data_IF_167771231278
#
_entry.id   IF_167771231278
#
_cell.length_a   1.000
_cell.length_b   1.000
_cell.length_c   1.000
_cell.angle_alpha   90.00
_cell.angle_beta   90.00
_cell.angle_gamma   90.00
#
_symmetry.space_group_name_H-M   'P 1'
#
loop_
_entity.id
_entity.type
_entity.pdbx_description
1 polymer ?
#
# COMPACT_ATOMS: atom_id res chain seq x y z
N UNK A 1 40.21 -7.16 57.92
CA UNK A 1 39.81 -5.82 57.00
C UNK A 1 39.32 -6.26 55.66
N UNK A 2 38.40 -6.27 55.11
CA UNK A 2 37.63 -6.92 54.17
C UNK A 2 36.43 -7.26 53.40
N UNK A 3 35.65 -6.06 54.18
CA UNK A 3 33.65 -5.66 54.13
C UNK A 3 33.68 -4.80 52.95
N UNK A 4 34.55 -4.14 51.79
CA UNK A 4 34.04 -2.62 51.15
C UNK A 4 34.51 -2.78 49.99
N UNK A 5 34.56 -4.15 49.88
CA UNK A 5 34.58 -4.21 48.10
C UNK A 5 33.39 -4.49 47.33
N UNK A 6 32.72 -5.40 48.10
CA UNK A 6 31.14 -6.01 46.93
C UNK A 6 30.21 -4.79 47.06
N UNK A 7 30.02 -3.89 48.65
CA UNK A 7 29.17 -2.59 48.30
C UNK A 7 29.74 -1.92 47.07
N UNK A 8 30.71 -1.60 47.18
CA UNK A 8 31.52 -0.42 45.65
C UNK A 8 31.28 -1.43 44.90
N UNK A 9 31.40 -2.36 44.38
CA UNK A 9 30.80 -2.79 42.99
C UNK A 9 29.52 -2.78 42.77
N UNK A 10 28.59 -3.08 43.58
CA UNK A 10 27.06 -3.03 43.70
C UNK A 10 26.86 -1.42 43.48
N UNK A 11 26.97 -0.57 44.16
CA UNK A 11 27.05 0.58 44.00
C UNK A 11 27.61 1.61 42.69
N UNK A 12 28.90 0.85 41.85
CA UNK A 12 28.87 1.33 40.48
C UNK A 12 28.20 0.70 39.54
N UNK A 13 28.14 -0.24 39.25
CA UNK A 13 26.53 -1.00 38.96
C UNK A 13 25.17 -0.59 38.62
N UNK A 14 24.81 -0.25 39.88
CA UNK A 14 23.83 1.00 39.69
C UNK A 14 23.78 1.92 39.09
N UNK A 15 24.63 2.68 39.16
CA UNK A 15 24.84 3.64 39.22
C UNK A 15 25.26 3.24 37.23
N UNK A 16 26.00 2.85 36.60
CA UNK A 16 26.24 2.30 35.35
C UNK A 16 24.84 2.31 34.39
N UNK A 17 24.16 1.18 35.27
CA UNK A 17 22.65 1.20 35.20
C UNK A 17 21.79 2.19 34.53
N UNK A 18 21.94 3.35 35.86
CA UNK A 18 21.10 4.22 35.75
C UNK A 18 21.54 5.50 34.97
N UNK A 19 22.71 5.31 34.52
CA UNK A 19 23.34 6.37 33.36
C UNK A 19 23.29 5.72 31.83
N UNK A 20 23.23 4.36 31.79
CA UNK A 20 22.60 3.80 30.92
C UNK A 20 21.18 4.02 30.47
N UNK A 21 19.83 3.98 31.54
CA UNK A 21 18.87 4.30 31.26
C UNK A 21 18.61 5.38 30.92
N UNK A 22 19.39 6.31 31.54
CA UNK A 22 19.32 8.26 30.95
C UNK A 22 19.56 8.11 29.19
N UNK A 23 20.47 7.29 29.03
CA UNK A 23 21.21 7.47 27.77
C UNK A 23 20.03 7.21 26.79
N UNK A 24 19.77 5.60 26.88
CA UNK A 24 19.10 5.10 26.20
C UNK A 24 17.15 5.51 26.22
N UNK A 25 16.42 6.40 26.87
CA UNK A 25 16.21 6.92 27.41
C UNK A 25 15.59 8.56 26.73
N UNK A 26 17.19 9.15 27.21
CA UNK A 26 17.29 10.32 25.99
C UNK A 26 17.49 10.03 24.09
N UNK A 27 17.74 9.34 23.96
CA UNK A 27 18.08 8.63 22.61
C UNK A 27 16.78 8.43 22.25
N UNK A 28 16.08 7.65 22.85
CA UNK A 28 14.94 6.92 22.38
C UNK A 28 13.50 8.23 22.48
N UNK A 29 13.86 9.45 23.04
CA UNK A 29 12.95 10.53 23.31
C UNK A 29 13.49 11.64 22.10
N UNK A 30 14.56 11.42 21.93
CA UNK A 30 15.14 12.67 21.25
C UNK A 30 14.82 11.87 19.91
N UNK A 31 15.39 10.11 19.22
CA UNK A 31 14.23 9.89 18.46
C UNK A 31 12.90 9.89 17.67
N UNK A 32 11.99 9.84 18.91
CA UNK A 32 10.76 10.52 18.94
C UNK A 32 10.36 12.01 19.23
N UNK A 33 11.19 12.65 19.15
CA UNK A 33 11.10 14.20 18.68
C UNK A 33 11.77 14.69 17.65
N UNK A 34 12.72 13.29 16.98
CA UNK A 34 13.36 13.56 15.55
C UNK A 34 12.49 13.37 14.80
N UNK A 35 11.46 12.50 14.77
CA UNK A 35 10.15 11.75 14.59
C UNK A 35 8.77 12.88 14.79
N UNK A 36 9.00 13.46 15.45
CA UNK A 36 7.61 14.34 15.44
C UNK A 36 8.39 16.17 15.27
N UNK A 37 9.04 16.12 14.37
CA UNK A 37 9.29 17.70 13.50
C UNK A 37 9.18 17.31 12.74
N UNK A 38 8.08 17.36 12.18
CA UNK A 38 7.95 17.96 10.79
C UNK A 38 7.98 19.47 10.63
N UNK A 39 8.55 20.43 11.18
CA UNK A 39 8.44 21.91 10.68
C UNK A 39 7.97 22.25 9.40
N UNK A 40 6.88 21.51 8.98
CA UNK A 40 5.89 22.19 7.40
C UNK A 40 4.69 22.50 7.96
N UNK A 41 4.51 23.70 8.27
CA UNK A 41 3.29 24.71 8.23
C UNK A 41 3.04 24.89 6.88
N UNK A 42 2.59 23.88 5.79
CA UNK A 42 2.51 23.90 4.60
C UNK A 42 1.20 25.23 4.81
N UNK A 43 1.89 26.37 3.90
CA UNK A 43 0.78 27.14 3.67
C UNK A 43 -0.36 26.52 2.42
N UNK A 44 -1.76 26.88 3.71
CA UNK A 44 -2.62 26.57 3.08
C UNK A 44 -3.29 27.63 1.95
N UNK A 45 -2.64 26.95 1.05
CA UNK A 45 -3.45 27.19 -0.21
C UNK A 45 -4.58 26.86 -0.93
N UNK A 46 -5.64 27.05 -0.59
CA UNK A 46 -7.42 26.62 -0.61
C UNK A 46 -7.16 25.93 -1.54
N UNK A 47 -6.60 24.83 -2.27
CA UNK A 47 -6.67 24.23 -3.16
C UNK A 47 -7.48 22.91 -3.07
N UNK A 48 -8.17 22.43 -1.51
CA UNK A 48 -9.47 21.49 -1.00
C UNK A 48 -10.41 21.50 -0.70
N UNK A 49 -11.48 21.06 -1.85
CA UNK A 49 -12.56 21.27 -2.02
C UNK A 49 -13.48 21.48 -0.80
N UNK A 50 -12.58 20.04 0.15
CA UNK A 50 -13.47 19.84 1.67
C UNK A 50 -12.98 20.17 2.94
N UNK A 51 -11.44 19.78 3.12
CA UNK A 51 -10.91 19.85 4.39
C UNK A 51 -9.34 20.17 4.00
N UNK A 52 -8.59 20.61 5.47
CA UNK A 52 -7.12 20.20 5.14
C UNK A 52 -6.47 18.68 5.69
N UNK A 53 -7.91 17.64 5.94
CA UNK A 53 -7.30 16.67 6.27
C UNK A 53 -6.40 15.64 5.03
N UNK A 54 -5.84 15.19 4.68
CA UNK A 54 -4.81 14.55 4.11
C UNK A 54 -5.64 13.22 4.15
N UNK A 55 -6.21 12.27 5.00
CA UNK A 55 -7.54 11.18 4.69
C UNK A 55 -8.34 11.74 4.01
N UNK A 56 -8.92 12.80 3.67
CA UNK A 56 -9.87 13.26 3.19
C UNK A 56 -9.82 13.65 1.85
N UNK A 57 -8.48 14.10 1.11
CA UNK A 57 -8.05 14.58 0.12
C UNK A 57 -8.05 12.98 -0.96
N UNK A 58 -7.31 12.19 -0.05
CA UNK A 58 -6.50 10.89 -0.66
C UNK A 58 -8.37 9.95 -0.57
N UNK A 59 -9.31 10.43 0.34
CA UNK A 59 -10.56 9.60 -0.16
C UNK A 59 -11.31 9.93 -1.05
N UNK A 60 -11.44 11.58 -1.46
CA UNK A 60 -12.00 12.01 -2.38
C UNK A 60 -11.38 11.31 -3.98
N UNK A 61 -9.97 11.14 -4.00
CA UNK A 61 -9.68 10.89 -5.35
C UNK A 61 -9.76 9.04 -5.23
N UNK A 62 -9.78 8.18 -4.23
CA UNK A 62 -9.62 6.75 -4.17
C UNK A 62 -10.86 5.73 -3.15
N UNK A 63 -11.40 6.80 -2.43
CA UNK A 63 -12.38 6.34 -1.37
C UNK A 63 -13.31 5.31 -1.74
N UNK A 64 -13.40 5.34 -3.45
CA UNK A 64 -14.28 4.78 -3.85
C UNK A 64 -14.44 3.35 -3.97
N UNK A 65 -15.34 2.36 -3.98
CA UNK A 65 -15.26 1.03 -4.14
C UNK A 65 -14.24 0.21 -4.87
N UNK A 66 -14.96 0.92 -6.65
CA UNK A 66 -13.88 0.65 -7.58
C UNK A 66 -12.33 1.14 -7.70
N UNK A 67 -11.97 2.71 -7.40
CA UNK A 67 -10.75 2.44 -7.92
C UNK A 67 -9.39 1.68 -7.25
N UNK A 68 -9.27 1.30 -6.04
CA UNK A 68 -8.35 0.88 -5.49
C UNK A 68 -8.66 -0.92 -6.53
N UNK A 69 -10.06 -1.53 -6.71
CA UNK A 69 -10.06 -2.91 -7.60
C UNK A 69 -9.18 -2.40 -8.70
N UNK A 70 -9.66 -1.17 -9.24
CA UNK A 70 -9.10 -0.99 -11.27
C UNK A 70 -7.26 -0.93 -10.46
N UNK A 71 -7.07 0.21 -9.71
CA UNK A 71 -5.40 -0.02 -9.47
C UNK A 71 -4.81 -0.94 -9.26
N UNK A 72 -5.75 -2.19 -8.42
CA UNK A 72 -5.12 -3.72 -8.63
C UNK A 72 -4.69 -4.19 -9.54
N UNK A 73 -6.07 -4.11 -10.45
CA UNK A 73 -5.84 -4.76 -12.19
C UNK A 73 -5.13 -4.34 -12.62
N UNK A 74 -4.86 -3.27 -12.53
CA UNK A 74 -3.62 -3.02 -13.04
C UNK A 74 -2.41 -3.36 -12.32
N UNK A 75 -1.94 -3.32 -11.26
CA UNK A 75 -0.84 -3.81 -11.10
C UNK A 75 -0.91 -5.79 -11.12
N UNK A 76 -1.72 -5.98 -11.35
CA UNK A 76 -1.80 -7.62 -12.11
C UNK A 76 -1.63 -7.38 -13.63
N UNK A 77 -1.20 -6.47 -14.35
CA UNK A 77 -1.30 -6.56 -15.52
C UNK A 77 -2.28 -6.03 -16.57
N UNK A 78 -3.54 -5.73 -16.49
CA UNK A 78 -4.34 -5.32 -16.98
C UNK A 78 -4.09 -4.30 -17.79
N UNK A 79 -4.68 -4.09 -18.90
CA UNK A 79 -4.11 -2.82 -19.54
C UNK A 79 -5.35 -2.29 -20.30
N UNK A 80 -6.19 -2.99 -21.30
CA UNK A 80 -7.41 -2.98 -21.97
C UNK A 80 -8.78 -2.70 -21.26
N UNK A 81 -9.35 -1.77 -21.69
CA UNK A 81 -10.69 -1.38 -21.27
C UNK A 81 -11.67 -3.11 -20.98
N UNK A 82 -11.59 -3.73 -21.89
CA UNK A 82 -12.43 -4.85 -21.76
C UNK A 82 -11.93 -6.35 -21.01
N UNK A 83 -10.21 -5.74 -20.49
CA UNK A 83 -10.15 -6.68 -19.33
C UNK A 83 -10.61 -6.16 -18.11
N UNK A 84 -10.63 -4.95 -18.20
CA UNK A 84 -11.15 -4.61 -16.26
C UNK A 84 -12.76 -5.05 -16.18
N UNK A 85 -13.32 -5.34 -17.87
CA UNK A 85 -15.03 -5.50 -18.04
C UNK A 85 -15.10 -7.15 -17.11
N UNK A 86 -13.94 -7.79 -18.08
CA UNK A 86 -14.34 -9.01 -17.03
C UNK A 86 -13.92 -9.27 -16.12
N UNK A 87 -13.53 -8.65 -15.10
CA UNK A 87 -13.12 -8.93 -13.88
C UNK A 87 -14.56 -9.36 -12.89
N UNK A 88 -14.20 -10.10 -12.23
CA UNK A 88 -15.20 -11.02 -11.41
C UNK A 88 -16.23 -9.93 -10.87
N UNK A 89 -15.36 -8.55 -10.15
CA UNK A 89 -16.25 -7.65 -9.58
C UNK A 89 -17.51 -7.19 -10.56
N UNK A 90 -17.33 -7.03 -12.27
CA UNK A 90 -18.36 -7.14 -12.57
C UNK A 90 -18.71 -5.28 -12.85
N UNK A 91 -17.93 -4.50 -13.09
CA UNK A 91 -18.12 -3.39 -13.41
C UNK A 91 -18.70 -2.80 -14.06
N UNK A 92 -19.52 -1.92 -14.19
CA UNK A 92 -20.37 -1.45 -15.15
C UNK A 92 -20.03 -0.98 -16.12
N UNK A 93 -19.96 -0.94 -17.49
CA UNK A 93 -19.00 0.04 -18.30
C UNK A 93 -19.36 1.52 -18.15
N UNK A 94 -20.01 2.15 -17.87
CA UNK A 94 -20.16 3.54 -17.49
C UNK A 94 -19.34 4.15 -16.69
N UNK A 95 -19.44 3.29 -15.44
CA UNK A 95 -18.65 3.52 -13.80
C UNK A 95 -17.59 3.62 -14.31
N UNK A 96 -16.99 2.21 -15.28
CA UNK A 96 -15.63 1.78 -15.12
C UNK A 96 -14.59 3.02 -16.40
N UNK A 97 -15.75 3.61 -16.69
CA UNK A 97 -15.31 4.93 -18.26
C UNK A 97 -15.08 6.83 -17.38
N UNK A 98 -16.13 6.61 -16.40
CA UNK A 98 -16.05 7.41 -15.38
C UNK A 98 -14.81 7.24 -14.45
N UNK A 99 -14.33 6.25 -14.17
CA UNK A 99 -13.06 5.85 -12.87
C UNK A 99 -12.02 6.44 -13.19
N UNK A 100 -11.90 5.57 -14.68
CA UNK A 100 -10.55 5.57 -15.61
C UNK A 100 -10.07 7.33 -15.76
N UNK A 101 -11.44 7.81 -16.13
CA UNK A 101 -11.45 9.35 -16.39
C UNK A 101 -11.00 10.37 -15.41
N UNK A 102 -11.15 9.80 -14.44
CA UNK A 102 -11.09 10.26 -12.44
C UNK A 102 -9.13 9.90 -12.62
N UNK A 103 -9.26 8.65 -12.52
CA UNK A 103 -7.48 8.32 -12.40
C UNK A 103 -6.73 8.81 -13.23
N UNK A 104 -7.19 8.98 -14.36
CA UNK A 104 -6.23 10.01 -15.30
C UNK A 104 -6.67 11.69 -15.03
N UNK A 105 -6.99 11.96 -14.64
CA UNK A 105 -7.31 13.29 -14.26
C UNK A 105 -6.31 13.78 -12.82
N UNK A 106 -6.67 12.65 -12.35
CA UNK A 106 -5.79 12.63 -11.04
C UNK A 106 -4.02 12.50 -10.73
N UNK A 107 -3.79 11.76 -11.49
CA UNK A 107 -2.80 11.72 -12.39
C UNK A 107 -2.04 10.23 -11.97
N UNK A 108 -3.07 9.53 -11.68
CA UNK A 108 -3.14 7.87 -10.83
C UNK A 108 -2.53 7.10 -12.23
N UNK A 109 -2.98 7.02 -13.37
CA UNK A 109 -2.85 6.74 -14.35
C UNK A 109 -2.63 7.35 -16.29
N UNK A 110 -1.93 6.75 -17.27
CA UNK A 110 -1.30 7.58 -18.19
C UNK A 110 -2.46 6.46 -19.42
N UNK A 111 -2.91 6.80 -20.53
CA UNK A 111 -3.56 6.13 -21.23
C UNK A 111 -2.41 6.15 -22.68
N UNK A 112 -1.71 5.16 -23.45
CA UNK A 112 -1.29 4.99 -24.28
C UNK A 112 -2.20 4.41 -25.51
N UNK A 113 -2.24 4.71 -26.79
CA UNK A 113 -2.88 4.86 -27.95
C UNK A 113 -2.17 3.07 -28.20
N UNK A 114 -2.51 1.81 -28.55
CA UNK A 114 -1.95 0.91 -29.07
C UNK A 114 -2.59 0.29 -30.40
N UNK A 115 -3.77 0.75 -31.12
CA UNK A 115 -4.31 0.70 -32.65
C UNK A 115 -4.73 2.10 -32.61
N UNK A 116 -4.32 2.23 -33.93
CA UNK A 116 -4.95 3.81 -35.01
C UNK A 116 -6.16 3.31 -35.61
N UNK A 117 -6.92 2.73 -35.68
CA UNK A 117 -8.26 2.88 -36.69
C UNK A 117 -8.79 1.02 -36.50
N UNK A 118 -10.04 1.63 -35.69
CA UNK A 118 -10.15 2.34 -34.46
C UNK A 118 -9.43 2.73 -33.39
N UNK A 119 -9.35 3.83 -33.15
CA UNK A 119 -8.20 4.28 -31.80
C UNK A 119 -8.29 3.38 -30.27
N UNK A 120 -7.53 2.59 -30.06
CA UNK A 120 -7.60 1.67 -28.86
C UNK A 120 -6.65 2.17 -28.19
N UNK A 121 -7.00 2.38 -26.38
CA UNK A 121 -5.57 2.60 -25.69
C UNK A 121 -5.85 1.66 -24.79
N UNK A 122 -4.53 1.47 -24.20
CA UNK A 122 -3.91 0.84 -22.77
C UNK A 122 -3.87 1.74 -22.03
N UNK A 123 -3.86 1.15 -20.44
CA UNK A 123 -3.43 2.21 -19.30
C UNK A 123 -2.57 1.64 -18.56
N UNK A 124 -1.56 2.59 -18.47
CA UNK A 124 -0.77 2.36 -17.35
C UNK A 124 -0.50 3.04 -15.66
N UNK A 125 0.13 2.45 -14.76
CA UNK A 125 -0.29 3.05 -13.70
C UNK A 125 0.86 4.09 -13.81
N UNK A 126 1.30 5.53 -13.26
CA UNK A 126 2.18 6.79 -13.03
C UNK A 126 2.80 6.27 -11.46
N UNK A 127 4.13 6.48 -11.55
CA UNK A 127 5.27 6.50 -10.04
C UNK A 127 3.87 6.97 -9.16
N UNK A 128 2.71 7.57 -8.96
CA UNK A 128 1.71 8.11 -7.82
C UNK A 128 0.85 6.67 -8.17
N UNK A 129 0.54 6.46 -9.24
CA UNK A 129 -0.49 5.25 -9.07
C UNK A 129 0.13 4.13 -8.07
N UNK A 130 1.45 3.53 -8.77
CA UNK A 130 2.32 2.24 -7.87
C UNK A 130 2.25 3.19 -7.08
N UNK A 131 2.38 3.67 -6.23
CA UNK A 131 2.65 4.36 -5.02
C UNK A 131 1.46 3.60 -4.09
N UNK A 132 0.25 3.76 -4.45
CA UNK A 132 -0.74 3.33 -3.48
C UNK A 132 -0.52 1.61 -3.35
N UNK A 133 0.41 0.61 -4.29
CA UNK A 133 0.41 -0.56 -3.20
C UNK A 133 0.58 -1.06 -1.91
N UNK A 134 1.48 -0.04 -1.43
CA UNK A 134 1.53 -0.47 -0.21
C UNK A 134 -0.08 -0.29 0.38
N UNK A 135 -0.79 0.93 0.66
CA UNK A 135 -2.63 0.43 0.39
C UNK A 135 -3.08 -0.37 0.47
N UNK A 136 -3.24 -1.06 -0.87
CA UNK A 136 -3.86 -2.41 -1.34
C UNK A 136 -3.17 -3.23 -0.75
N UNK A 137 -2.22 -3.64 -0.37
CA UNK A 137 -1.47 -4.53 0.66
C UNK A 137 -2.55 -4.55 2.23
N UNK A 138 -2.12 -3.40 2.51
CA UNK A 138 -3.05 -2.88 3.90
C UNK A 138 -4.31 -3.54 4.17
N UNK A 139 -5.27 -3.34 3.46
CA UNK A 139 -6.19 -3.19 3.16
C UNK A 139 -6.28 -4.74 3.09
N UNK A 140 -5.42 -5.47 2.47
CA UNK A 140 -5.66 -7.14 2.13
C UNK A 140 -5.86 -7.59 3.03
N UNK A 141 -4.52 -7.23 3.77
CA UNK A 141 -3.99 -7.64 5.38
C UNK A 141 -4.81 -7.65 5.97
N UNK A 142 -5.54 -6.41 6.10
CA UNK A 142 -6.85 -6.53 7.11
C UNK A 142 -7.94 -7.16 6.56
N UNK A 143 -8.12 -7.48 5.91
CA UNK A 143 -9.40 -7.97 4.94
C UNK A 143 -9.09 -9.89 5.44
N UNK A 144 -8.12 -10.15 5.36
CA UNK A 144 -7.60 -11.57 5.57
C UNK A 144 -7.82 -12.15 6.94
N UNK A 145 -7.21 -11.10 7.74
CA UNK A 145 -7.64 -11.03 9.21
C UNK A 145 -8.83 -11.28 9.43
N UNK A 146 -9.78 -10.52 8.71
CA UNK A 146 -11.02 -10.90 9.57
C UNK A 146 -12.40 -11.32 8.32
N UNK A 147 -12.09 -11.86 7.57
CA UNK A 147 -12.73 -12.44 6.42
C UNK A 147 -11.83 -13.49 6.01
N UNK A 148 -11.56 -14.53 6.77
CA UNK A 148 -10.75 -15.73 6.59
C UNK A 148 -10.83 -16.43 5.29
N UNK A 149 -12.09 -16.60 4.94
CA UNK A 149 -12.37 -17.51 3.65
C UNK A 149 -12.51 -16.54 2.71
N UNK A 150 -11.92 -15.38 2.73
CA UNK A 150 -11.76 -14.71 1.26
C UNK A 150 -10.05 -14.89 0.47
N UNK A 151 -10.90 -15.23 -0.63
CA UNK A 151 -9.31 -15.68 -1.55
C UNK A 151 -8.88 -14.68 -2.96
N UNK A 152 -7.58 -14.58 -2.72
CA UNK A 152 -6.87 -12.96 -3.25
C UNK A 152 -7.23 -13.80 -4.80
N UNK A 153 -7.36 -12.68 -5.46
CA UNK A 153 -7.33 -12.30 -7.02
C UNK A 153 -6.23 -13.00 -7.68
N UNK A 154 -6.25 -13.85 -7.92
CA UNK A 154 -5.13 -15.09 -8.78
C UNK A 154 -4.62 -14.25 -9.91
N UNK A 155 -3.44 -13.91 -10.69
CA UNK A 155 -2.92 -13.29 -11.41
C UNK A 155 -3.18 -14.38 -12.66
N UNK A 156 -3.24 -14.29 -13.62
CA UNK A 156 -4.02 -15.19 -14.72
C UNK A 156 -3.59 -16.19 -15.28
N UNK A 157 -1.56 -15.53 -14.95
CA UNK A 157 -0.53 -16.42 -15.43
C UNK A 157 -0.23 -17.92 -14.60
N UNK A 158 -0.80 -18.25 -13.23
CA UNK A 158 -0.14 -18.89 -12.22
C UNK A 158 -0.86 -20.09 -12.48
N UNK A 159 -2.02 -20.24 -12.95
CA UNK A 159 -3.10 -21.33 -12.96
C UNK A 159 -2.56 -22.51 -13.79
N UNK A 160 -1.43 -21.66 -15.00
CA UNK A 160 -0.86 -22.82 -15.86
C UNK A 160 0.64 -23.68 -15.08
N UNK A 161 1.09 -23.11 -13.94
CA UNK A 161 2.23 -23.70 -13.68
C UNK A 161 1.50 -24.68 -12.54
N UNK A 162 0.81 -24.46 -11.47
CA UNK A 162 0.04 -25.19 -10.89
C UNK A 162 -0.51 -26.12 -11.22
N UNK A 163 -1.16 -26.09 -11.75
CA UNK A 163 -2.19 -27.66 -12.57
C UNK A 163 -1.14 -28.28 -13.44
N UNK A 164 0.00 -27.76 -14.06
CA UNK A 164 1.35 -28.82 -14.31
C UNK A 164 1.95 -29.63 -13.52
N UNK A 165 2.02 -29.12 -12.31
CA UNK A 165 2.32 -29.63 -11.24
C UNK A 165 1.70 -31.02 -10.83
N UNK A 166 0.21 -30.79 -10.26
CA UNK A 166 -0.58 -31.46 -9.92
C UNK A 166 -1.26 -32.63 -11.24
N UNK A 167 -1.44 -32.12 -12.44
CA UNK A 167 -1.06 -33.21 -13.55
C UNK A 167 -0.18 -34.33 -13.71
N UNK A 168 1.65 -34.04 -13.22
CA UNK A 168 2.56 -34.76 -13.42
C UNK A 168 2.37 -35.50 -12.30
N UNK A 169 1.95 -35.67 -11.09
CA UNK A 169 1.85 -36.18 -9.93
C UNK A 169 1.14 -37.46 -10.38
N UNK A 170 -0.16 -37.10 -10.74
CA UNK A 170 -1.18 -37.66 -10.72
C UNK A 170 -1.22 -39.14 -12.38
N UNK A 171 -0.08 -39.01 -12.96
CA UNK A 171 0.55 -39.50 -14.10
C UNK A 171 1.63 -40.83 -13.09
N UNK A 172 2.36 -40.50 -12.16
CA UNK A 172 3.16 -41.08 -11.99
C UNK A 172 2.89 -42.35 -10.66
N UNK A 173 1.59 -42.32 -10.02
CA UNK A 173 1.00 -43.08 -9.63
C UNK A 173 -0.07 -44.35 -10.05
#
# INVERSE_FOLDING_TARGET
MTFNKQANAAYLNILQIASNYTIVFTRQFFLVSKLMKDPGVVEVNSAFERSCCPLTNALDIFGDKWTLLIIRDLVLGKRRYQEFLSSPEKIASNILAHRLKKLEAAGLITRQPYQQSPVRYECFLTEKGESLSPVLTAIISWSRKHYPDTQPFQVIGQREESNSMERAGEAAG
#
